data_IF_582893053880
#
_entry.id   IF_582893053880
#
_cell.length_a   1.000
_cell.length_b   1.000
_cell.length_c   1.000
_cell.angle_alpha   90.00
_cell.angle_beta   90.00
_cell.angle_gamma   90.00
#
_symmetry.space_group_name_H-M   'P 1'
#
loop_
_entity.id
_entity.type
_entity.pdbx_description
1 polymer ?
#
# COMPACT_ATOMS: atom_id res chain seq x y z
N UNK A 1 0.65 -14.87 5.83
CA UNK A 1 0.12 -13.35 5.95
C UNK A 1 1.36 -12.43 6.60
N UNK A 2 1.35 -11.51 6.65
CA UNK A 2 2.41 -10.72 7.27
C UNK A 2 1.77 -9.99 8.12
N UNK A 3 2.18 -10.07 9.68
CA UNK A 3 2.12 -9.83 10.79
C UNK A 3 3.20 -8.95 11.34
N UNK A 4 2.93 -6.90 11.41
CA UNK A 4 3.63 -6.21 11.35
C UNK A 4 3.63 -5.18 13.01
N UNK A 5 3.79 -5.77 13.58
CA UNK A 5 3.77 -5.21 15.39
C UNK A 5 4.66 -4.42 15.24
N UNK A 6 4.79 -3.02 16.12
CA UNK A 6 5.38 -2.01 16.47
C UNK A 6 5.46 -1.51 17.59
N UNK A 7 6.55 -0.78 18.03
CA UNK A 7 6.61 0.04 19.12
C UNK A 7 7.56 0.94 18.97
N UNK A 8 7.23 2.43 20.12
CA UNK A 8 8.31 3.52 19.67
C UNK A 8 9.88 3.13 20.35
N UNK A 9 10.89 3.30 20.01
CA UNK A 9 12.18 3.51 20.42
C UNK A 9 13.01 4.63 20.52
N UNK A 10 13.59 4.92 21.21
CA UNK A 10 14.84 5.94 21.24
C UNK A 10 15.52 6.22 20.14
N UNK A 11 16.35 7.17 19.76
CA UNK A 11 17.18 7.72 18.84
C UNK A 11 18.39 6.66 18.88
N UNK A 12 18.60 6.45 20.69
CA UNK A 12 20.14 5.89 20.70
C UNK A 12 20.03 4.27 20.39
N UNK A 13 18.30 3.69 20.92
CA UNK A 13 18.24 2.49 20.45
C UNK A 13 18.28 1.92 19.17
N UNK A 14 18.20 3.07 18.18
CA UNK A 14 18.28 2.46 16.69
C UNK A 14 19.39 2.12 15.91
N UNK A 15 19.32 0.68 15.61
CA UNK A 15 20.37 0.20 14.96
C UNK A 15 20.26 0.88 13.19
N UNK A 16 21.30 1.76 12.97
CA UNK A 16 21.76 2.19 11.73
C UNK A 16 21.36 1.02 10.45
N UNK A 17 21.92 0.32 10.63
CA UNK A 17 21.72 -0.44 9.57
C UNK A 17 20.56 -1.76 9.51
N UNK A 18 19.47 -1.09 9.90
CA UNK A 18 18.00 -1.94 9.99
C UNK A 18 17.07 -0.83 9.48
N UNK A 19 18.30 0.75 9.40
CA UNK A 19 16.91 1.87 8.80
C UNK A 19 16.37 1.95 7.93
N UNK A 20 14.83 1.85 7.68
CA UNK A 20 14.10 1.54 6.66
C UNK A 20 13.35 2.96 6.91
N UNK A 21 14.02 4.30 5.84
CA UNK A 21 12.97 5.38 5.45
C UNK A 21 11.86 4.85 4.53
N UNK A 22 10.44 4.25 4.90
CA UNK A 22 9.53 4.54 3.47
C UNK A 22 9.40 6.04 2.76
N UNK A 23 8.35 5.26 1.93
CA UNK A 23 7.57 6.50 1.09
C UNK A 23 8.60 7.53 -0.02
N UNK A 24 9.45 7.14 0.28
CA UNK A 24 11.17 7.70 -1.27
C UNK A 24 10.43 7.42 -2.52
N UNK A 25 10.55 7.95 -3.27
CA UNK A 25 10.29 7.76 -4.30
C UNK A 25 10.74 6.96 -5.25
N UNK A 26 12.06 6.41 -5.64
CA UNK A 26 12.73 5.55 -5.62
C UNK A 26 12.61 4.01 -5.36
N UNK A 27 12.25 4.11 -3.75
CA UNK A 27 11.84 2.89 -3.40
C UNK A 27 10.59 2.08 -3.93
N UNK A 28 10.80 0.66 -3.76
CA UNK A 28 9.56 0.36 -3.42
C UNK A 28 8.16 0.79 -2.97
N UNK A 29 6.97 0.30 -3.51
CA UNK A 29 5.95 0.96 -2.49
C UNK A 29 5.86 0.30 -1.03
N UNK A 30 5.35 0.67 -0.40
CA UNK A 30 5.63 -0.22 1.24
C UNK A 30 4.47 -1.38 1.06
N UNK A 31 3.59 -1.51 0.22
CA UNK A 31 2.80 -3.12 0.08
C UNK A 31 3.81 -3.77 -0.22
N UNK A 32 4.17 -3.42 -1.83
CA UNK A 32 5.25 -4.34 -2.34
C UNK A 32 6.62 -4.78 -1.80
N UNK A 33 7.02 -3.88 -0.79
CA UNK A 33 8.00 -3.98 0.21
C UNK A 33 7.63 -5.02 1.11
N UNK A 34 6.95 -4.96 1.59
CA UNK A 34 5.89 -6.02 2.62
C UNK A 34 5.66 -7.45 2.23
N UNK A 35 5.13 -6.59 0.50
CA UNK A 35 4.87 -8.52 0.13
C UNK A 35 6.13 -9.26 -0.20
N UNK A 36 7.21 -8.15 -0.77
CA UNK A 36 8.59 -9.07 -0.63
C UNK A 36 9.06 -10.03 0.79
N UNK A 37 8.54 -9.62 2.06
CA UNK A 37 8.82 -10.13 3.03
C UNK A 37 8.37 -11.60 3.02
N UNK A 38 7.78 -11.81 2.44
CA UNK A 38 6.35 -13.00 2.43
C UNK A 38 7.23 -14.01 2.64
N UNK A 39 6.79 -15.61 3.35
CA UNK A 39 8.66 -16.62 3.28
C UNK A 39 9.54 -16.14 4.40
N UNK A 40 9.37 -15.04 4.13
CA UNK A 40 10.49 -14.86 4.83
C UNK A 40 10.93 -15.15 6.64
N UNK A 41 11.87 -15.26 7.68
CA UNK A 41 11.92 -15.25 8.82
C UNK A 41 11.61 -13.80 9.42
N UNK A 42 11.77 -13.63 10.82
CA UNK A 42 11.39 -12.51 11.33
C UNK A 42 12.14 -11.38 10.71
N UNK A 43 11.73 -10.20 10.72
CA UNK A 43 12.80 -9.07 10.12
C UNK A 43 12.30 -8.16 11.24
N UNK A 44 13.42 -7.13 11.45
CA UNK A 44 13.02 -5.81 12.65
C UNK A 44 13.67 -5.16 11.32
N UNK A 45 12.88 -3.74 11.25
CA UNK A 45 13.21 -2.59 10.41
C UNK A 45 12.85 -1.52 11.61
N UNK A 46 13.62 -0.18 11.76
CA UNK A 46 13.69 1.32 12.25
C UNK A 46 12.85 2.23 11.01
N UNK A 47 11.08 2.82 11.39
CA UNK A 47 11.02 3.72 10.71
C UNK A 47 11.02 4.41 11.26
N UNK A 48 11.47 5.88 10.21
CA UNK A 48 11.57 7.14 10.95
C UNK A 48 9.79 7.45 11.21
N UNK A 49 8.99 7.78 12.20
CA UNK A 49 7.87 7.96 12.58
C UNK A 49 6.53 8.58 11.49
N UNK A 50 7.36 10.15 11.17
CA UNK A 50 7.02 10.97 10.06
C UNK A 50 6.46 9.22 8.91
N UNK A 51 7.49 8.94 8.59
CA UNK A 51 7.20 8.37 7.51
C UNK A 51 6.38 7.20 7.71
N UNK A 52 6.35 6.56 8.91
CA UNK A 52 5.49 5.25 9.19
C UNK A 52 3.72 6.20 8.98
N UNK A 53 3.59 6.90 9.53
CA UNK A 53 2.46 7.97 9.45
C UNK A 53 1.99 8.11 8.28
N UNK A 54 2.66 8.48 7.01
CA UNK A 54 2.28 8.66 5.91
C UNK A 54 2.68 7.49 4.54
N UNK A 55 2.57 6.49 5.49
CA UNK A 55 3.24 5.54 4.63
C UNK A 55 1.25 5.22 3.36
N UNK A 56 0.84 5.59 3.72
CA UNK A 56 -0.40 5.68 3.24
C UNK A 56 -1.17 7.02 2.70
N UNK A 57 -0.52 8.19 2.66
CA UNK A 57 -1.22 9.35 3.04
C UNK A 57 -1.15 9.65 1.18
N UNK A 58 0.11 9.21 0.08
CA UNK A 58 -0.31 9.30 -1.20
C UNK A 58 -1.53 8.94 -1.61
N UNK A 59 -2.61 9.68 -2.02
CA UNK A 59 -4.10 9.11 -2.52
C UNK A 59 -3.85 8.00 -3.41
N UNK A 60 -4.64 6.61 -3.21
CA UNK A 60 -4.83 5.82 -4.30
C UNK A 60 -3.42 4.96 -4.42
N UNK A 61 -2.29 4.47 -3.01
CA UNK A 61 -1.41 3.99 -3.10
C UNK A 61 -1.85 2.41 -3.36
N UNK A 62 -3.06 2.37 -3.28
CA UNK A 62 -3.28 0.70 -3.21
C UNK A 62 -3.46 0.61 -4.74
N UNK A 63 -3.96 1.45 -5.43
CA UNK A 63 -4.65 1.05 -6.79
C UNK A 63 -3.37 1.66 -7.72
N UNK A 64 -2.40 2.54 -7.58
CA UNK A 64 -1.84 2.80 -8.09
C UNK A 64 -0.75 1.35 -9.14
N UNK A 65 -0.72 0.22 -8.84
CA UNK A 65 -0.33 -1.46 -9.24
C UNK A 65 -1.73 -0.88 -10.79
N UNK A 66 -2.81 -1.21 -10.72
CA UNK A 66 -4.01 -0.99 -11.20
C UNK A 66 -3.47 0.16 -12.45
N UNK A 67 -3.62 1.09 -12.07
CA UNK A 67 -3.53 2.23 -12.97
C UNK A 67 -1.87 2.55 -13.83
N UNK A 68 -1.03 2.19 -12.88
CA UNK A 68 0.66 2.22 -13.96
C UNK A 68 1.07 0.82 -13.47
N UNK A 69 0.92 -0.36 -13.85
CA UNK A 69 1.56 -1.87 -13.47
C UNK A 69 3.06 -2.10 -13.64
N UNK A 70 3.58 -1.00 -14.57
CA UNK A 70 5.17 -0.82 -14.80
C UNK A 70 5.49 -0.38 -13.20
N UNK A 71 4.76 0.70 -12.80
CA UNK A 71 5.05 1.82 -11.87
C UNK A 71 5.95 1.25 -10.82
N UNK A 72 5.93 0.31 -10.33
CA UNK A 72 7.10 -0.47 -9.13
C UNK A 72 8.31 -0.62 -9.98
N UNK A 73 8.45 -0.62 -11.08
CA UNK A 73 9.91 -1.11 -11.62
C UNK A 73 11.28 -0.26 -11.32
N UNK A 74 11.77 -0.52 -10.91
CA UNK A 74 13.07 0.28 -10.37
C UNK A 74 13.52 1.19 -11.35
N UNK A 75 13.58 0.82 -12.49
CA UNK A 75 13.66 2.42 -13.38
C UNK A 75 12.79 3.18 -13.85
N UNK A 76 11.27 2.57 -13.12
CA UNK A 76 10.42 3.45 -14.15
C UNK A 76 10.22 4.49 -12.48
N UNK A 77 10.51 3.86 -11.32
CA UNK A 77 10.99 4.56 -9.92
C UNK A 77 11.62 5.79 -9.72
N UNK A 78 13.07 5.64 -10.27
CA UNK A 78 14.00 6.08 -10.75
C UNK A 78 14.07 7.32 -11.62
N UNK A 79 13.22 7.06 -12.75
CA UNK A 79 12.78 8.26 -13.69
C UNK A 79 12.05 8.95 -13.56
N UNK A 80 10.75 8.20 -13.20
CA UNK A 80 9.46 9.42 -13.00
C UNK A 80 8.34 8.64 -11.52
N UNK A 81 8.73 7.87 -10.62
CA UNK A 81 8.44 7.92 -9.41
C UNK A 81 8.29 9.47 -8.76
N UNK A 82 9.12 10.03 -8.85
CA UNK A 82 8.97 11.56 -8.32
C UNK A 82 8.03 11.84 -8.58
N UNK A 83 7.24 11.62 -9.72
CA UNK A 83 5.52 12.02 -10.56
C UNK A 83 4.33 11.53 -9.69
N UNK A 84 4.39 10.72 -9.30
CA UNK A 84 3.83 9.60 -8.76
C UNK A 84 3.32 10.22 -7.06
N UNK A 85 1.63 9.48 -6.87
CA UNK A 85 0.71 9.62 -7.84
C UNK A 85 0.44 10.70 -8.64
N UNK A 86 0.12 10.20 -9.87
CA UNK A 86 -0.31 11.57 -10.76
C UNK A 86 -2.26 11.88 -10.42
N UNK A 87 -2.37 13.50 -10.68
CA UNK A 87 -3.30 13.96 -10.43
C UNK A 87 -4.54 13.22 -10.91
N UNK A 88 -5.31 12.92 -10.35
CA UNK A 88 -6.89 12.31 -10.47
C UNK A 88 -7.57 12.60 -11.98
N UNK A 89 -7.36 14.60 -11.93
CA UNK A 89 -7.47 15.06 -12.96
C UNK A 89 -6.66 14.49 -14.45
N UNK A 90 -5.36 14.42 -14.01
CA UNK A 90 -4.60 14.08 -15.39
C UNK A 90 -5.34 12.25 -15.59
N UNK A 91 -5.34 11.41 -14.60
CA UNK A 91 -5.66 10.49 -14.81
C UNK A 91 -6.99 10.22 -15.92
N UNK A 92 -8.22 11.05 -15.27
CA UNK A 92 -9.45 10.95 -16.15
C UNK A 92 -9.46 11.52 -17.72
N UNK A 93 -8.15 12.31 -17.80
CA UNK A 93 -7.91 12.77 -19.25
C UNK A 93 -7.39 11.70 -20.09
N UNK A 94 -6.23 10.83 -19.45
CA UNK A 94 -5.64 10.22 -20.27
C UNK A 94 -6.55 8.77 -19.99
N UNK A 95 -7.69 8.50 -19.52
CA UNK A 95 -8.62 6.91 -19.39
C UNK A 95 -9.33 6.77 -21.06
N UNK A 96 -9.22 5.90 -21.63
CA UNK A 96 -10.18 5.95 -22.51
C UNK A 96 -11.59 4.95 -22.25
N UNK A 97 -12.03 5.82 -22.75
CA UNK A 97 -13.59 5.71 -22.76
C UNK A 97 -14.35 4.42 -22.01
N UNK A 98 -13.97 3.01 -22.23
CA UNK A 98 -14.06 1.68 -22.05
C UNK A 98 -13.68 1.41 -20.97
N UNK A 99 -11.92 2.04 -19.79
CA UNK A 99 -11.46 2.11 -18.81
C UNK A 99 -12.37 2.70 -17.80
N UNK A 100 -12.93 4.18 -18.18
CA UNK A 100 -13.85 4.97 -17.95
C UNK A 100 -15.16 3.74 -17.00
N UNK A 101 -15.65 3.15 -17.60
CA UNK A 101 -16.69 2.30 -17.90
C UNK A 101 -16.58 1.14 -17.07
N UNK A 102 -15.67 0.59 -16.93
CA UNK A 102 -15.01 -0.28 -16.21
C UNK A 102 -14.97 -0.22 -14.52
N UNK A 103 -14.41 1.32 -14.38
CA UNK A 103 -13.89 1.53 -13.54
C UNK A 103 -15.21 2.01 -12.63
N UNK A 104 -16.42 3.14 -13.44
CA UNK A 104 -17.66 3.17 -12.83
C UNK A 104 -18.53 2.04 -12.42
N UNK A 105 -18.62 1.40 -12.91
CA UNK A 105 -19.90 0.26 -13.24
C UNK A 105 -19.30 -1.27 -12.17
N UNK A 106 -17.70 -1.26 -12.23
CA UNK A 106 -17.08 -2.44 -11.58
C UNK A 106 -15.92 -2.10 -9.95
N UNK A 107 -15.91 -0.87 -9.84
CA UNK A 107 -14.74 -0.50 -9.17
C UNK A 107 -15.61 -0.02 -7.52
N UNK A 108 -15.94 -0.66 -6.72
CA UNK A 108 -16.49 -0.18 -5.35
C UNK A 108 -15.44 -0.46 -4.31
N UNK A 109 -15.50 0.11 -3.68
CA UNK A 109 -14.00 -0.21 -2.33
C UNK A 109 -15.35 0.04 -1.20
N UNK A 110 -15.23 -0.72 -0.22
CA UNK A 110 -15.82 -0.66 1.11
C UNK A 110 -14.61 -0.99 2.01
N UNK A 111 -15.37 -0.25 3.28
CA UNK A 111 -14.79 -0.28 4.74
C UNK A 111 -15.65 -0.51 5.45
N UNK A 112 -15.79 -1.67 6.31
CA UNK A 112 -16.66 -1.93 7.45
C UNK A 112 -16.03 -1.73 8.57
N UNK A 113 -17.09 -1.93 9.80
CA UNK A 113 -16.82 -1.69 11.30
C UNK A 113 -17.65 -3.03 11.47
N UNK A 114 -17.29 -4.14 12.29
CA UNK A 114 -18.08 -5.14 12.63
C UNK A 114 -17.19 -5.09 14.11
N UNK A 115 -18.54 -5.29 15.47
CA UNK A 115 -18.01 -5.78 16.47
C UNK A 115 -17.47 -6.79 16.59
N UNK A 116 -16.41 -7.36 17.73
CA UNK A 116 -15.83 -7.84 17.83
C UNK A 116 -16.80 -9.25 18.55
N UNK A 117 -17.61 -9.09 18.91
CA UNK A 117 -18.75 -9.81 19.35
C UNK A 117 -19.22 -11.14 18.33
N UNK A 118 -19.32 -10.19 17.05
CA UNK A 118 -19.49 -10.47 15.91
C UNK A 118 -18.74 -10.89 14.59
N UNK A 119 -17.20 -11.15 14.58
CA UNK A 119 -16.08 -11.26 13.87
C UNK A 119 -16.71 -12.43 13.07
N UNK A 120 -17.04 -13.35 13.83
CA UNK A 120 -16.81 -14.98 13.57
C UNK A 120 -18.08 -15.35 12.25
N UNK A 121 -19.56 -14.40 13.18
CA UNK A 121 -20.63 -14.27 11.31
C UNK A 121 -20.24 -13.43 10.83
N UNK A 122 -19.11 -12.48 10.52
CA UNK A 122 -18.64 -11.61 9.52
C UNK A 122 -17.73 -12.03 8.67
N UNK A 123 -16.90 -13.06 9.14
CA UNK A 123 -15.84 -14.26 8.24
C UNK A 123 -16.55 -15.03 7.73
N UNK A 124 -17.77 -15.45 8.25
CA UNK A 124 -18.82 -16.72 7.54
C UNK A 124 -19.47 -16.10 6.70
N UNK A 125 -19.87 -14.83 6.53
CA UNK A 125 -20.85 -14.00 5.27
C UNK A 125 -19.54 -13.83 4.31
N UNK A 126 -18.81 -13.33 4.82
CA UNK A 126 -17.27 -12.91 3.46
C UNK A 126 -17.06 -13.96 2.65
N UNK A 127 -16.84 -15.31 3.37
CA UNK A 127 -16.49 -16.33 2.56
C UNK A 127 -17.74 -17.11 1.16
N UNK A 128 -18.94 -16.68 2.23
CA UNK A 128 -20.04 -17.01 1.17
C UNK A 128 -20.71 -16.21 0.31
N UNK A 129 -20.04 -14.98 0.48
CA UNK A 129 -20.48 -14.25 -0.95
C UNK A 129 -18.87 -13.67 -2.01
N UNK A 130 -18.10 -13.83 -0.90
CA UNK A 130 -16.62 -13.58 -1.47
C UNK A 130 -15.07 -14.29 -1.46
N UNK A 131 -15.64 -15.42 -0.83
CA UNK A 131 -14.66 -16.68 -1.09
C UNK A 131 -14.75 -17.65 -2.39
#
# INVERSE_FOLDING_TARGET
>A
MVIMPARFVDASEVESSKMNSIGLWYKPWFYKHVEGLFGGGKRVEYIPLRHYFHRHTKSIFWELEEIIPIGNHPLFRFLFGWAVPPKVSFLKLTQTAKIREIYEKAHVIQDMLVPFSKMDEALDVFEKEYG
#
